data_IF_054345051427
#
_entry.id   IF_054345051427
#
_cell.length_a   1.000
_cell.length_b   1.000
_cell.length_c   1.000
_cell.angle_alpha   90.00
_cell.angle_beta   90.00
_cell.angle_gamma   90.00
#
_symmetry.space_group_name_H-M   'P 1'
#
loop_
_entity.id
_entity.type
_entity.pdbx_description
1 polymer ?
#
# COMPACT_ATOMS: atom_id res chain seq x y z
N UNK A 1 -46.10 4.86 -34.41
CA UNK A 1 -45.32 4.56 -33.40
C UNK A 1 -43.89 5.00 -33.07
N UNK A 2 -43.58 6.53 -33.50
CA UNK A 2 -42.42 7.12 -32.99
C UNK A 2 -42.06 8.11 -32.40
N UNK A 3 -43.02 8.70 -31.80
CA UNK A 3 -43.02 9.82 -30.76
C UNK A 3 -42.62 9.20 -29.74
N UNK A 4 -43.25 8.40 -29.09
CA UNK A 4 -42.44 7.95 -27.66
C UNK A 4 -41.34 7.52 -27.49
N UNK A 5 -40.85 6.74 -28.83
CA UNK A 5 -38.97 6.53 -28.37
C UNK A 5 -38.01 8.30 -28.11
N UNK A 6 -38.44 9.00 -29.08
CA UNK A 6 -37.77 10.10 -28.98
C UNK A 6 -38.05 10.97 -27.77
N UNK A 7 -39.03 10.76 -27.49
CA UNK A 7 -39.63 11.79 -26.03
C UNK A 7 -38.43 10.83 -24.87
N UNK A 8 -38.31 9.58 -24.72
CA UNK A 8 -37.42 9.11 -23.75
C UNK A 8 -36.14 9.06 -23.52
N UNK A 9 -35.77 9.21 -25.12
CA UNK A 9 -34.47 9.97 -25.43
C UNK A 9 -33.82 11.35 -24.58
N UNK A 10 -34.73 12.35 -25.31
CA UNK A 10 -34.21 13.35 -24.83
C UNK A 10 -34.36 13.66 -23.13
N UNK A 11 -35.73 12.70 -22.71
CA UNK A 11 -35.34 13.03 -20.75
C UNK A 11 -34.34 12.56 -20.73
N UNK A 12 -33.64 11.43 -21.21
CA UNK A 12 -32.53 11.09 -20.86
C UNK A 12 -31.22 12.02 -21.05
N UNK A 13 -31.46 12.53 -21.91
CA UNK A 13 -30.04 13.54 -22.32
C UNK A 13 -30.40 14.61 -21.47
N UNK A 14 -31.56 15.56 -21.02
CA UNK A 14 -31.78 16.42 -19.59
C UNK A 14 -31.38 16.02 -18.79
N UNK A 15 -31.70 15.00 -18.09
CA UNK A 15 -31.35 14.53 -16.71
C UNK A 15 -29.17 14.85 -16.43
N UNK A 16 -29.02 14.26 -17.56
CA UNK A 16 -27.44 14.72 -17.50
C UNK A 16 -26.95 15.71 -17.12
N UNK A 17 -27.84 17.06 -18.09
CA UNK A 17 -26.89 18.53 -17.57
C UNK A 17 -27.68 18.99 -15.98
N UNK A 18 -28.38 18.33 -15.41
CA UNK A 18 -28.59 18.96 -13.75
C UNK A 18 -28.14 18.10 -12.90
N UNK A 19 -26.89 17.60 -13.15
CA UNK A 19 -26.11 17.16 -11.64
C UNK A 19 -25.70 18.08 -11.11
N UNK A 20 -25.93 17.65 -9.68
CA UNK A 20 -25.57 19.18 -8.81
C UNK A 20 -23.89 19.12 -8.30
N UNK A 21 -23.62 20.91 -8.49
CA UNK A 21 -22.16 21.06 -8.25
C UNK A 21 -21.28 19.74 -7.39
N UNK A 22 -22.27 19.16 -6.04
CA UNK A 22 -21.96 18.24 -4.71
C UNK A 22 -21.62 17.20 -5.48
N UNK A 23 -22.93 16.89 -6.67
CA UNK A 23 -22.67 15.18 -6.79
C UNK A 23 -21.42 15.26 -8.11
N UNK A 24 -21.17 16.11 -9.02
CA UNK A 24 -20.05 15.99 -9.46
C UNK A 24 -18.52 16.35 -8.90
N UNK A 25 -18.59 16.59 -7.68
CA UNK A 25 -17.20 16.35 -6.52
C UNK A 25 -17.32 15.23 -6.46
N UNK A 26 -18.20 14.51 -5.56
CA UNK A 26 -18.50 13.28 -5.05
C UNK A 26 -17.88 11.81 -6.20
N UNK A 27 -18.26 12.18 -7.15
CA UNK A 27 -17.87 11.68 -8.46
C UNK A 27 -16.13 11.78 -8.82
N UNK A 28 -15.99 12.98 -8.84
CA UNK A 28 -14.43 13.11 -9.19
C UNK A 28 -13.56 12.26 -8.35
N UNK A 29 -14.48 12.76 -7.14
CA UNK A 29 -13.17 12.16 -5.78
C UNK A 29 -13.10 10.84 -5.58
N UNK A 30 -14.44 10.07 -6.01
CA UNK A 30 -14.25 8.12 -6.48
C UNK A 30 -13.39 8.11 -7.73
N UNK A 31 -13.72 8.84 -8.73
CA UNK A 31 -12.88 8.53 -9.81
C UNK A 31 -11.34 8.86 -9.58
N UNK A 32 -11.06 9.80 -8.97
CA UNK A 32 -9.91 10.24 -8.57
C UNK A 32 -8.80 8.46 -7.45
N UNK A 33 -9.82 8.42 -6.71
CA UNK A 33 -9.23 7.26 -5.68
C UNK A 33 -9.36 6.22 -6.17
N UNK A 34 -10.36 5.71 -7.44
CA UNK A 34 -10.07 4.12 -8.20
C UNK A 34 -8.66 4.62 -8.93
N UNK A 35 -8.78 6.17 -9.66
CA UNK A 35 -7.35 5.94 -10.65
C UNK A 35 -5.81 5.47 -9.84
N UNK A 36 -6.30 6.23 -8.33
CA UNK A 36 -4.65 5.78 -7.57
C UNK A 36 -4.66 4.71 -7.38
N UNK A 37 -5.71 4.08 -6.97
CA UNK A 37 -5.78 2.08 -6.70
C UNK A 37 -5.16 1.72 -7.54
N UNK A 38 -5.58 2.15 -8.41
CA UNK A 38 -5.17 1.11 -10.33
C UNK A 38 -3.69 1.67 -10.26
N UNK A 39 -3.02 2.72 -10.17
CA UNK A 39 -1.98 2.93 -9.91
C UNK A 39 -0.50 2.06 -9.23
N UNK A 40 -1.51 1.80 -7.86
CA UNK A 40 -0.82 1.31 -6.98
C UNK A 40 -0.45 -0.01 -7.30
N UNK A 41 -1.63 -0.57 -7.90
CA UNK A 41 -1.22 -2.02 -8.66
C UNK A 41 -0.52 -2.03 -9.57
N UNK A 42 0.11 -1.09 -10.38
CA UNK A 42 0.94 -0.98 -11.20
C UNK A 42 2.56 -1.03 -10.84
N UNK A 43 2.46 -0.37 -9.55
CA UNK A 43 4.06 -0.19 -8.97
C UNK A 43 5.01 -1.21 -8.75
N UNK A 44 6.40 -1.01 -9.08
CA UNK A 44 6.76 -2.31 -9.15
C UNK A 44 8.09 -2.07 -8.67
N UNK A 45 8.78 -0.90 -8.43
CA UNK A 45 9.79 -0.59 -7.06
C UNK A 45 9.37 0.33 -6.52
N UNK A 46 10.17 1.03 -5.46
CA UNK A 46 10.60 1.70 -4.48
C UNK A 46 10.17 3.40 -5.30
N UNK A 47 10.99 3.30 -6.23
CA UNK A 47 11.31 4.62 -7.06
C UNK A 47 9.96 5.32 -7.24
N UNK A 48 9.03 4.31 -8.45
CA UNK A 48 7.71 4.60 -8.56
C UNK A 48 7.00 4.53 -7.31
N UNK A 49 6.90 4.05 -6.15
CA UNK A 49 5.96 4.20 -5.07
C UNK A 49 6.31 5.24 -4.58
N UNK A 50 7.30 6.10 -4.46
CA UNK A 50 7.51 7.39 -3.69
C UNK A 50 7.53 8.37 -4.42
N UNK A 51 6.78 8.60 -5.98
CA UNK A 51 5.99 9.23 -6.91
C UNK A 51 4.98 9.43 -6.34
N UNK A 52 4.32 7.94 -6.24
CA UNK A 52 2.72 7.55 -5.47
C UNK A 52 2.40 8.12 -4.52
N UNK A 53 3.64 8.06 -3.86
CA UNK A 53 3.26 8.54 -2.05
C UNK A 53 3.04 10.09 -2.10
N UNK A 54 3.39 11.13 -3.21
CA UNK A 54 3.71 12.33 -3.32
C UNK A 54 2.77 12.70 -3.65
N UNK A 55 1.56 11.81 -4.70
CA UNK A 55 0.55 12.30 -5.20
C UNK A 55 -0.83 11.58 -4.02
N UNK A 56 -0.37 10.60 -3.27
CA UNK A 56 -1.44 10.60 -2.20
C UNK A 56 -1.48 11.57 -0.93
N UNK A 57 -0.26 12.48 -0.89
CA UNK A 57 -0.29 13.15 0.20
C UNK A 57 -1.28 14.28 -0.36
N UNK A 58 -1.63 14.39 -1.63
CA UNK A 58 -1.99 15.59 -2.46
C UNK A 58 -3.97 15.42 -2.12
N UNK A 59 -3.98 14.23 -1.96
CA UNK A 59 -5.41 13.68 -1.96
C UNK A 59 -5.83 13.20 -0.04
N UNK A 60 -4.97 12.51 0.51
CA UNK A 60 -4.97 12.21 1.80
C UNK A 60 -6.20 12.28 2.46
N UNK A 61 -6.84 13.87 2.51
CA UNK A 61 -8.05 14.16 3.63
C UNK A 61 -9.15 13.83 3.04
N UNK A 62 -9.37 13.39 1.36
CA UNK A 62 -10.32 12.93 1.11
C UNK A 62 -10.51 11.11 0.75
N UNK A 63 -9.43 11.06 0.97
CA UNK A 63 -9.73 9.49 1.20
C UNK A 63 -10.05 8.92 1.97
N UNK A 64 -11.08 8.02 1.35
CA UNK A 64 -11.78 6.66 2.03
C UNK A 64 -11.25 5.61 2.05
N UNK A 65 -10.73 4.98 3.61
CA UNK A 65 -10.23 3.93 3.84
C UNK A 65 -10.81 2.98 4.92
N UNK A 66 -11.29 1.87 4.16
CA UNK A 66 -12.25 0.74 5.40
C UNK A 66 -10.73 -0.11 5.57
N UNK A 67 -10.06 0.44 6.94
CA UNK A 67 -9.67 -0.54 8.05
C UNK A 67 -9.43 0.13 9.31
N UNK A 68 -9.02 -0.82 10.56
CA UNK A 68 -8.57 -0.05 11.45
C UNK A 68 -7.96 1.15 11.51
N UNK A 69 -6.52 0.70 10.98
CA UNK A 69 -5.37 1.63 10.96
C UNK A 69 -5.65 2.64 10.14
N UNK A 70 -4.58 4.06 10.80
CA UNK A 70 -4.82 4.92 9.75
C UNK A 70 -3.75 4.64 8.65
N UNK A 71 -3.82 5.75 7.22
CA UNK A 71 -3.02 5.80 6.24
C UNK A 71 -1.40 5.81 7.04
N UNK A 72 -1.65 6.34 8.22
CA UNK A 72 0.04 6.96 8.81
C UNK A 72 0.30 5.58 9.37
N UNK A 73 -0.59 5.10 10.64
CA UNK A 73 0.00 3.81 10.53
C UNK A 73 0.50 2.55 9.69
N UNK A 74 -0.15 2.36 8.66
CA UNK A 74 0.24 1.55 7.72
C UNK A 74 1.18 2.16 6.72
N UNK A 75 1.71 3.25 6.93
CA UNK A 75 2.96 3.98 6.46
C UNK A 75 3.80 3.67 7.54
N UNK A 76 3.94 3.89 8.41
CA UNK A 76 4.85 3.40 9.47
C UNK A 76 5.43 1.96 9.74
N UNK A 77 4.10 1.38 9.92
CA UNK A 77 4.33 -0.12 9.55
C UNK A 77 5.04 -1.04 8.43
N UNK A 78 5.03 0.08 7.34
CA UNK A 78 5.80 -0.18 5.84
C UNK A 78 7.52 0.12 6.54
N UNK A 79 7.39 1.36 7.09
CA UNK A 79 8.40 1.53 7.47
C UNK A 79 9.55 0.87 8.52
N UNK A 80 8.78 0.59 9.55
CA UNK A 80 9.43 -0.38 10.22
C UNK A 80 9.90 -1.83 9.63
N UNK A 81 8.90 -2.40 8.84
CA UNK A 81 9.60 -3.25 8.19
C UNK A 81 10.49 -3.38 7.36
N UNK A 82 11.12 -2.13 6.60
CA UNK A 82 12.10 -2.09 5.85
C UNK A 82 13.21 -1.84 6.64
N UNK A 83 12.66 -1.33 7.99
CA UNK A 83 14.17 -0.68 9.20
C UNK A 83 14.29 -1.97 9.37
N UNK A 84 13.72 -2.77 9.86
CA UNK A 84 14.13 -4.25 10.31
C UNK A 84 14.82 -5.58 9.56
N UNK A 85 14.47 -5.03 7.90
CA UNK A 85 15.43 -5.40 6.86
C UNK A 85 16.82 -5.15 6.89
N UNK A 86 17.45 -4.28 7.76
CA UNK A 86 18.68 -3.38 7.75
C UNK A 86 19.19 -3.89 9.08
N UNK A 87 18.31 -3.35 10.40
CA UNK A 87 18.66 -3.96 11.79
C UNK A 87 18.49 -5.49 12.20
N UNK A 88 17.27 -6.04 11.48
CA UNK A 88 17.30 -7.09 12.01
C UNK A 88 15.60 -7.47 13.10
N UNK A 89 15.13 -8.20 12.43
CA UNK A 89 13.86 -8.86 13.36
C UNK A 89 14.36 -9.42 14.98
N UNK A 90 13.22 -8.36 15.63
CA UNK A 90 13.78 -8.90 17.11
C UNK A 90 12.91 -9.97 17.28
N UNK A 91 12.12 -11.33 17.15
CA UNK A 91 11.45 -12.34 17.29
C UNK A 91 11.39 -12.60 15.89
N UNK A 92 12.37 -14.16 15.69
CA UNK A 92 12.58 -14.65 14.78
C UNK A 92 11.97 -16.25 15.05
N UNK A 93 11.51 -16.36 13.58
CA UNK A 93 11.01 -18.39 13.78
C UNK A 93 11.99 -18.85 13.82
N UNK A 94 12.60 -20.03 14.29
CA UNK A 94 13.47 -20.87 13.87
C UNK A 94 13.90 -21.46 13.01
N UNK A 95 15.13 -21.35 12.55
CA UNK A 95 16.12 -21.28 11.58
C UNK A 95 15.69 -23.03 10.61
N UNK A 96 15.16 -23.89 11.31
CA UNK A 96 14.59 -24.73 10.57
C UNK A 96 13.01 -24.03 9.91
N UNK A 97 12.30 -23.44 10.38
CA UNK A 97 11.23 -23.11 9.98
C UNK A 97 11.54 -21.80 8.95
N UNK A 98 12.35 -20.96 8.98
CA UNK A 98 12.94 -19.95 7.77
C UNK A 98 13.28 -20.82 6.52
N UNK A 99 14.17 -21.88 6.59
CA UNK A 99 15.11 -22.31 5.88
C UNK A 99 13.86 -23.85 4.98
N UNK A 100 12.99 -24.34 5.44
CA UNK A 100 11.84 -24.85 4.84
C UNK A 100 10.50 -24.42 4.50
N UNK A 101 9.72 -24.32 5.46
CA UNK A 101 8.08 -23.57 5.27
C UNK A 101 8.69 -22.44 4.52
N UNK A 102 9.06 -21.50 5.02
CA UNK A 102 8.92 -19.98 5.38
C UNK A 102 9.53 -20.09 3.95
N UNK A 103 11.04 -20.46 3.98
CA UNK A 103 11.60 -20.33 1.92
C UNK A 103 10.14 -20.58 0.87
N UNK A 104 9.68 -22.20 1.46
CA UNK A 104 8.60 -22.24 0.81
C UNK A 104 7.45 -21.64 0.41
N UNK A 105 7.26 -21.11 1.49
CA UNK A 105 5.75 -20.01 1.27
C UNK A 105 6.37 -18.67 0.65
N UNK A 106 7.52 -17.80 0.83
CA UNK A 106 7.95 -17.26 0.17
C UNK A 106 8.05 -17.90 -1.41
N UNK A 107 8.54 -18.66 -1.99
CA UNK A 107 8.22 -19.13 -3.43
C UNK A 107 7.00 -18.94 -4.10
N UNK A 108 6.22 -19.79 -3.40
CA UNK A 108 4.77 -19.69 -3.98
C UNK A 108 4.61 -18.11 -3.68
N UNK A 109 4.34 -17.33 -2.86
CA UNK A 109 4.00 -15.61 -2.67
C UNK A 109 4.69 -14.84 -3.94
N UNK A 110 5.88 -14.86 -4.42
CA UNK A 110 6.79 -14.85 -5.19
C UNK A 110 6.37 -14.99 -6.50
N UNK A 111 6.17 -16.49 -6.77
CA UNK A 111 5.58 -16.73 -8.04
C UNK A 111 4.05 -16.16 -8.63
N UNK A 112 3.38 -15.82 -7.69
CA UNK A 112 1.86 -15.56 -7.44
C UNK A 112 1.94 -13.81 -7.79
N UNK A 113 2.81 -13.21 -7.39
CA UNK A 113 3.12 -12.17 -7.31
C UNK A 113 2.36 -11.04 -6.38
N UNK A 114 2.07 -11.97 -5.18
CA UNK A 114 1.10 -11.14 -4.36
C UNK A 114 1.40 -12.31 -3.05
N UNK A 115 1.18 -11.41 -1.61
CA UNK A 115 1.21 -12.11 -0.35
C UNK A 115 -0.26 -11.91 0.31
N UNK A 116 -0.36 -13.09 0.72
CA UNK A 116 -2.01 -13.38 1.54
C UNK A 116 -1.63 -13.13 3.02
N UNK A 117 -1.49 -11.79 3.70
CA UNK A 117 -1.81 -12.16 4.83
C UNK A 117 -2.37 -11.17 5.53
N UNK A 118 -2.81 -10.58 6.90
CA UNK A 118 -3.31 -9.76 7.32
C UNK A 118 -2.41 -8.56 7.22
N UNK A 119 -3.12 -7.36 6.63
CA UNK A 119 -2.49 -6.13 6.85
C UNK A 119 -1.95 -5.68 7.53
N UNK A 120 -3.06 -5.68 9.31
CA UNK A 120 -3.17 -4.96 10.43
C UNK A 120 -2.41 -5.96 10.98
N UNK A 121 -1.58 -7.12 10.98
CA UNK A 121 -0.74 -7.68 11.59
C UNK A 121 0.45 -7.15 11.88
N UNK A 122 0.47 -6.43 13.44
CA UNK A 122 2.15 -6.34 13.99
C UNK A 122 3.48 -7.43 13.47
N UNK A 123 4.59 -6.66 13.25
CA UNK A 123 5.60 -7.61 13.26
C UNK A 123 6.19 -8.67 14.88
N UNK A 124 6.41 -9.76 14.94
CA UNK A 124 6.72 -10.14 16.25
C UNK A 124 7.61 -9.57 16.81
N UNK A 125 7.18 -9.19 18.11
CA UNK A 125 8.71 -8.68 18.86
C UNK A 125 8.85 -6.80 18.54
N UNK A 126 8.29 -6.26 17.88
CA UNK A 126 8.19 -5.01 17.62
C UNK A 126 7.89 -4.30 18.56
N UNK A 127 8.10 -2.97 18.11
CA UNK A 127 7.51 -2.08 18.92
C UNK A 127 6.06 -1.66 18.75
N UNK A 128 5.04 -1.61 19.24
CA UNK A 128 3.86 -1.08 19.06
C UNK A 128 3.72 0.25 18.37
N UNK A 129 3.14 0.15 17.12
CA UNK A 129 2.97 1.66 16.47
C UNK A 129 1.83 2.00 17.12
N UNK A 130 1.92 3.98 16.92
CA UNK A 130 0.41 4.12 17.48
C UNK A 130 -0.73 3.98 16.17
N UNK A 131 -1.52 3.21 16.95
CA UNK A 131 -3.16 3.53 15.45
C UNK A 131 -3.67 4.44 14.91
N UNK A 132 -3.52 5.65 15.75
CA UNK A 132 -3.64 7.30 15.29
C UNK A 132 -2.37 8.05 14.85
N UNK A 133 -1.21 7.13 14.13
CA UNK A 133 -0.16 8.03 13.48
C UNK A 133 -0.88 8.94 12.50
N UNK A 134 -0.67 10.39 12.32
CA UNK A 134 -1.18 10.78 11.38
C UNK A 134 -0.30 10.57 9.77
N UNK A 135 -0.80 10.58 8.50
CA UNK A 135 -0.45 10.70 7.30
C UNK A 135 1.15 11.55 7.12
N UNK A 136 1.68 12.50 7.98
CA UNK A 136 2.67 13.09 7.15
C UNK A 136 3.40 12.44 7.86
N UNK A 137 3.54 12.13 9.59
CA UNK A 137 4.51 11.24 10.09
C UNK A 137 4.94 9.56 9.38
N UNK A 138 3.82 9.40 9.21
CA UNK A 138 4.37 7.83 8.42
C UNK A 138 5.01 7.80 7.42
N UNK A 139 4.30 9.23 6.27
CA UNK A 139 4.57 9.32 5.05
C UNK A 139 6.45 9.35 5.63
N UNK A 140 6.58 10.59 6.47
CA UNK A 140 8.02 10.83 6.65
C UNK A 140 9.02 10.01 6.74
N UNK A 141 8.44 8.86 7.59
CA UNK A 141 9.11 7.72 8.26
C UNK A 141 9.62 6.60 7.64
N UNK A 142 8.37 6.83 6.59
CA UNK A 142 8.63 5.57 5.47
C UNK A 142 9.86 6.08 3.89
N UNK A 143 9.88 7.77 4.07
CA UNK A 143 10.37 7.92 3.35
C UNK A 143 12.32 7.85 3.64
N UNK A 144 12.24 7.60 4.82
CA UNK A 144 13.22 8.11 5.53
C UNK A 144 14.28 6.47 5.43
N UNK A 145 13.16 5.11 5.90
CA UNK A 145 13.69 4.15 5.62
C UNK A 145 14.27 3.65 4.50
N UNK A 146 12.94 3.73 3.51
CA UNK A 146 13.45 3.60 2.22
C UNK A 146 14.52 4.63 1.42
N UNK A 147 14.94 5.91 2.04
CA UNK A 147 16.15 6.41 1.67
C UNK A 147 17.44 5.55 1.94
N UNK A 148 17.10 5.40 3.22
CA UNK A 148 18.19 4.63 4.27
C UNK A 148 18.71 2.53 3.45
N UNK A 149 17.63 2.02 2.88
CA UNK A 149 17.30 0.79 2.40
C UNK A 149 18.13 0.82 0.73
N UNK A 150 17.91 1.91 0.02
CA UNK A 150 18.75 2.47 -0.94
C UNK A 150 19.87 2.12 -0.84
N UNK A 151 20.65 2.83 0.26
CA UNK A 151 22.02 2.87 0.12
C UNK A 151 22.57 1.39 0.47
N UNK A 152 21.77 0.42 0.78
CA UNK A 152 22.00 -0.74 1.22
C UNK A 152 22.32 -1.73 -0.26
N UNK A 153 23.41 -2.62 0.14
CA UNK A 153 23.62 -3.93 -0.84
C UNK A 153 22.91 -5.44 0.05
N UNK A 154 22.80 -5.88 -0.54
CA UNK A 154 22.01 -7.53 -0.30
C UNK A 154 22.79 -8.05 1.36
N UNK A 155 24.33 -7.93 1.17
CA UNK A 155 25.27 -8.35 2.67
C UNK A 155 24.99 -7.85 3.38
N UNK A 156 24.32 -6.36 3.25
CA UNK A 156 24.16 -5.13 4.68
C UNK A 156 22.48 -5.92 5.21
N UNK A 157 21.93 -6.01 4.36
CA UNK A 157 20.35 -6.54 4.79
C UNK A 157 20.38 -8.22 6.20
N UNK A 158 19.15 -8.24 6.77
CA UNK A 158 19.32 -9.05 7.65
C UNK A 158 18.36 -10.33 7.52
N UNK A 159 18.16 -11.53 7.97
CA UNK A 159 16.78 -12.29 7.22
C UNK A 159 15.89 -11.60 7.62
N UNK A 160 15.14 -12.17 6.84
CA UNK A 160 13.06 -12.16 7.04
C UNK A 160 12.87 -12.57 8.34
N UNK A 161 11.94 -12.73 9.37
CA UNK A 161 11.88 -13.16 10.78
C UNK A 161 11.07 -14.48 10.27
N UNK A 162 10.49 -14.82 9.21
CA UNK A 162 9.65 -15.72 8.96
C UNK A 162 10.68 -16.53 7.27
N UNK A 163 10.96 -16.15 6.74
CA UNK A 163 11.26 -16.29 4.85
C UNK A 163 12.37 -16.71 4.96
N UNK A 164 13.80 -16.11 6.31
CA UNK A 164 14.61 -16.50 5.86
C UNK A 164 15.67 -15.87 4.96
N UNK A 165 17.00 -15.83 4.84
CA UNK A 165 17.76 -15.05 3.61
C UNK A 165 17.10 -14.37 2.42
N UNK A 166 16.81 -13.34 2.47
CA UNK A 166 16.16 -12.50 0.92
C UNK A 166 16.96 -11.62 0.42
N UNK A 167 17.04 -12.17 -0.97
CA UNK A 167 18.12 -10.65 -1.75
C UNK A 167 17.69 -9.31 -2.06
N UNK A 168 18.04 -8.56 -2.34
CA UNK A 168 17.55 -6.80 -2.23
C UNK A 168 16.33 -6.61 -2.94
N UNK A 169 16.55 -7.50 -4.08
CA UNK A 169 15.27 -7.65 -5.15
C UNK A 169 14.07 -8.43 -4.20
N UNK A 170 14.29 -9.48 -3.69
CA UNK A 170 12.71 -9.75 -2.71
C UNK A 170 12.29 -8.92 -1.79
N UNK A 171 13.15 -7.91 -1.22
CA UNK A 171 12.57 -6.91 -0.07
C UNK A 171 11.82 -5.72 -0.59
N UNK A 172 12.19 -5.57 -2.24
CA UNK A 172 11.89 -4.19 -3.19
C UNK A 172 10.10 -4.48 -3.37
#
# INVERSE_FOLDING_TARGET
MYRRSFIKKIMALGSLLFIPKILKAQMKEIQDQSELVSELKKVTNLKEFMVLLERLSAVEKNLKIESTWSIGTVLSHCAQRIRYSIDGYPDMKSAFFRNTVGSLAFSIFSMRGKMNHGLEEPIPGATPIDLNTIFSVGKEELIEAINLFQKKTTEDLKPHFAYGELSREDYE
#
